data_IF_431891200712
#
_entry.id   IF_431891200712
#
_cell.length_a   1.000
_cell.length_b   1.000
_cell.length_c   1.000
_cell.angle_alpha   90.00
_cell.angle_beta   90.00
_cell.angle_gamma   90.00
#
_symmetry.space_group_name_H-M   'P 1'
#
loop_
_entity.id
_entity.type
_entity.pdbx_description
1 polymer ?
#
# COMPACT_ATOMS: atom_id res chain seq x y z
N UNK A 1 1.95 3.47 23.44
CA UNK A 1 2.76 2.04 23.37
C UNK A 1 1.97 1.60 22.05
N UNK A 2 0.76 1.34 22.58
CA UNK A 2 -0.19 0.46 21.53
C UNK A 2 -0.20 0.89 20.08
N UNK A 3 0.06 2.28 19.77
CA UNK A 3 -0.04 2.70 18.59
C UNK A 3 1.35 2.50 17.83
N UNK A 4 2.06 2.27 18.58
CA UNK A 4 3.86 2.42 18.11
C UNK A 4 3.59 0.49 17.93
N UNK A 5 2.86 0.23 17.93
CA UNK A 5 3.01 -1.90 17.92
C UNK A 5 1.96 -1.46 16.59
N UNK A 6 0.69 -0.86 16.90
CA UNK A 6 0.06 -1.33 15.46
C UNK A 6 0.83 -0.57 14.26
N UNK A 7 1.18 0.40 13.89
CA UNK A 7 2.70 1.08 13.10
C UNK A 7 3.31 -0.18 12.39
N UNK A 8 4.57 -0.54 13.90
CA UNK A 8 5.19 -1.80 13.26
C UNK A 8 4.78 -3.11 13.33
N UNK A 9 3.16 -3.39 13.24
CA UNK A 9 2.88 -4.65 12.80
C UNK A 9 1.95 -4.73 11.15
N UNK A 10 2.13 -3.51 10.72
CA UNK A 10 1.91 -2.85 9.24
C UNK A 10 2.20 -3.98 8.58
N UNK A 11 1.28 -4.71 7.56
CA UNK A 11 1.99 -5.81 6.37
C UNK A 11 1.85 -4.91 5.23
N UNK A 12 2.97 -4.84 4.76
CA UNK A 12 3.50 -4.48 3.54
C UNK A 12 3.54 -5.07 2.43
N UNK A 13 3.16 -5.01 1.17
CA UNK A 13 3.08 -6.28 0.06
C UNK A 13 3.98 -5.58 -0.95
N UNK A 14 5.59 -5.84 -1.23
CA UNK A 14 6.21 -4.28 -1.91
C UNK A 14 6.17 -6.00 -3.52
N UNK A 15 6.02 -5.29 -4.76
CA UNK A 15 5.58 -6.01 -6.12
C UNK A 15 6.58 -5.12 -6.95
N UNK A 16 7.49 -6.60 -7.45
CA UNK A 16 8.95 -6.00 -8.21
C UNK A 16 9.39 -7.11 -8.76
N UNK A 17 9.73 -6.78 -9.89
CA UNK A 17 10.46 -8.30 -10.60
C UNK A 17 11.91 -8.36 -10.40
N UNK A 18 12.39 -7.31 -10.06
CA UNK A 18 13.60 -7.40 -9.81
C UNK A 18 14.15 -7.74 -8.38
N UNK A 19 15.02 -8.99 -8.22
CA UNK A 19 15.35 -9.61 -6.99
C UNK A 19 16.39 -8.43 -6.15
N UNK A 20 17.03 -7.43 -6.36
CA UNK A 20 17.63 -6.55 -5.83
C UNK A 20 16.75 -5.54 -5.49
N UNK A 21 15.92 -4.92 -6.08
CA UNK A 21 14.86 -3.82 -5.89
C UNK A 21 14.15 -4.42 -4.73
N UNK A 22 13.48 -5.77 -4.47
CA UNK A 22 13.22 -6.09 -3.39
C UNK A 22 13.85 -6.07 -2.09
N UNK A 23 15.03 -6.97 -2.42
CA UNK A 23 16.01 -6.83 -1.17
C UNK A 23 15.76 -5.36 -0.47
N UNK A 24 16.59 -4.63 -1.09
CA UNK A 24 16.53 -3.25 -1.49
C UNK A 24 15.27 -2.73 -0.37
N UNK A 25 13.93 -2.55 -0.35
CA UNK A 25 12.99 -2.40 -0.38
C UNK A 25 12.78 -2.61 1.07
N UNK A 26 12.83 -4.27 1.30
CA UNK A 26 12.40 -4.92 2.34
C UNK A 26 13.91 -4.76 3.77
N UNK A 27 14.86 -4.45 3.17
CA UNK A 27 16.14 -4.10 3.99
C UNK A 27 15.53 -2.47 4.50
N UNK A 28 15.35 -1.67 3.94
CA UNK A 28 15.24 -0.17 4.83
C UNK A 28 14.00 0.27 5.27
N UNK A 29 13.14 -1.30 4.80
CA UNK A 29 11.48 -1.02 5.63
C UNK A 29 11.99 -1.86 7.04
N UNK A 30 12.82 -2.89 7.40
CA UNK A 30 13.30 -3.70 8.28
C UNK A 30 13.93 -2.69 9.12
N UNK A 31 14.51 -2.05 8.90
CA UNK A 31 15.44 -1.24 9.47
C UNK A 31 14.58 0.15 9.60
N UNK A 32 13.50 0.56 9.64
CA UNK A 32 12.58 1.46 9.75
C UNK A 32 11.68 1.06 10.76
N UNK A 33 11.60 -0.50 11.15
CA UNK A 33 10.62 -1.23 12.28
C UNK A 33 9.79 -2.04 11.96
N UNK A 34 9.74 -2.30 10.50
CA UNK A 34 8.60 -2.69 10.05
C UNK A 34 8.98 -4.37 9.97
N UNK A 35 7.84 -5.30 10.58
CA UNK A 35 8.52 -6.99 10.69
C UNK A 35 7.46 -7.72 9.76
N UNK A 36 6.68 -7.14 8.92
CA UNK A 36 5.38 -7.78 8.25
C UNK A 36 5.68 -7.48 6.87
N UNK A 37 6.65 -7.97 6.45
CA UNK A 37 7.27 -7.50 4.68
C UNK A 37 6.88 -8.80 3.76
N UNK A 38 5.86 -9.03 3.00
CA UNK A 38 5.90 -9.89 2.03
C UNK A 38 6.17 -9.06 0.11
N UNK A 39 7.35 -9.84 -0.12
CA UNK A 39 7.59 -9.72 -0.96
C UNK A 39 7.45 -10.47 -2.29
N UNK A 40 6.99 -9.89 -3.53
CA UNK A 40 6.01 -10.69 -4.55
C UNK A 40 7.48 -10.19 -6.42
N UNK A 41 7.80 -11.75 -6.69
CA UNK A 41 8.86 -11.15 -7.62
C UNK A 41 8.01 -11.80 -9.04
N UNK A 42 7.10 -12.22 -8.79
CA UNK A 42 6.20 -12.49 -9.93
C UNK A 42 4.93 -11.45 -9.97
N UNK A 43 4.97 -10.60 -10.88
CA UNK A 43 3.85 -9.56 -10.64
C UNK A 43 2.11 -10.09 -11.30
N UNK A 44 2.58 -11.43 -11.65
CA UNK A 44 0.97 -11.89 -11.89
C UNK A 44 0.68 -12.54 -10.68
N UNK A 45 1.24 -12.97 -9.87
CA UNK A 45 0.92 -13.43 -8.21
C UNK A 45 0.55 -12.54 -7.83
N UNK A 46 0.70 -11.05 -7.96
CA UNK A 46 0.22 -9.57 -7.31
C UNK A 46 -1.29 -9.78 -6.53
N UNK A 47 -2.72 -10.25 -7.43
CA UNK A 47 -3.68 -10.10 -6.73
C UNK A 47 -3.62 -11.13 -5.93
N UNK A 48 -3.44 -12.25 -6.17
CA UNK A 48 -3.54 -13.31 -5.31
C UNK A 48 -2.71 -13.60 -3.95
N UNK A 49 -1.61 -12.65 -4.09
CA UNK A 49 -0.77 -12.64 -3.05
C UNK A 49 -1.52 -11.16 -1.90
N UNK A 50 -1.95 -10.13 -2.87
CA UNK A 50 -2.86 -9.32 -2.26
C UNK A 50 -3.72 -9.56 -1.10
N UNK A 51 -4.88 -10.58 -1.63
CA UNK A 51 -5.76 -10.95 -1.34
C UNK A 51 -5.26 -11.93 -0.09
N UNK A 52 -4.57 -12.89 -0.49
CA UNK A 52 -4.16 -13.69 0.71
C UNK A 52 -3.26 -13.03 2.02
N UNK A 53 -2.77 -11.56 1.54
CA UNK A 53 -1.52 -11.24 2.80
C UNK A 53 -2.54 -10.32 3.43
N UNK A 54 -3.48 -9.24 2.69
CA UNK A 54 -4.20 -8.13 3.51
C UNK A 54 -3.38 -7.13 4.11
N UNK A 55 -2.74 -6.53 2.95
CA UNK A 55 -1.51 -5.52 3.40
C UNK A 55 -2.68 -4.06 4.07
N UNK A 56 -1.91 -3.78 5.00
CA UNK A 56 -2.02 -2.29 4.70
C UNK A 56 -1.25 -1.32 3.81
N UNK A 57 -0.34 -1.52 2.93
CA UNK A 57 0.15 -0.81 1.67
C UNK A 57 0.50 -1.85 0.97
N UNK A 58 0.53 -1.36 -0.07
CA UNK A 58 1.31 -1.61 -1.01
C UNK A 58 2.43 -0.52 -1.95
N UNK A 59 3.52 -1.41 -2.51
CA UNK A 59 4.24 -0.68 -2.66
C UNK A 59 4.52 -1.29 -4.71
N UNK A 60 4.39 -1.10 -5.35
CA UNK A 60 4.28 -1.55 -7.07
C UNK A 60 5.03 -0.77 -7.67
N UNK A 61 6.02 -1.39 -8.41
CA UNK A 61 7.15 -0.78 -9.42
C UNK A 61 5.85 -0.92 -10.84
N UNK A 62 6.02 0.12 -11.36
CA UNK A 62 5.51 0.05 -13.02
C UNK A 62 5.95 -0.33 -13.79
N UNK A 63 7.96 -0.51 -13.72
CA UNK A 63 8.44 -0.68 -14.95
C UNK A 63 9.27 -2.68 -15.07
N UNK A 64 7.60 -3.05 -15.05
CA UNK A 64 7.96 -4.40 -15.47
C UNK A 64 7.74 -4.75 -16.55
N UNK A 65 9.57 -5.65 -17.17
CA UNK A 65 9.13 -6.43 -18.46
C UNK A 65 8.00 -7.29 -18.94
N UNK A 66 7.31 -7.13 -19.75
CA UNK A 66 5.98 -8.48 -20.15
C UNK A 66 5.11 -8.06 -19.19
N UNK A 67 4.74 -7.38 -18.24
CA UNK A 67 3.04 -7.11 -17.90
C UNK A 67 3.35 -5.62 -17.78
N UNK A 68 1.99 -4.63 -17.99
CA UNK A 68 1.86 -3.47 -17.79
C UNK A 68 1.25 -3.24 -16.37
N UNK A 69 2.55 -2.28 -15.93
CA UNK A 69 1.92 -2.07 -14.52
C UNK A 69 0.82 -1.21 -14.31
N UNK A 70 0.76 -0.41 -15.24
CA UNK A 70 -0.96 0.69 -14.86
C UNK A 70 -1.78 -0.85 -14.98
N UNK A 71 -2.20 -1.57 -16.02
CA UNK A 71 -3.29 -2.31 -15.69
C UNK A 71 -3.26 -2.86 -14.50
N UNK A 72 -1.86 -3.48 -14.02
CA UNK A 72 -1.78 -4.17 -12.59
C UNK A 72 -2.11 -3.17 -11.36
N UNK A 73 -2.13 -1.91 -11.61
CA UNK A 73 -2.06 -0.83 -10.78
C UNK A 73 -3.80 -0.54 -10.42
N UNK A 74 -4.63 -0.41 -11.57
CA UNK A 74 -5.84 -0.51 -12.43
C UNK A 74 -6.44 -1.68 -11.20
N UNK A 75 -6.19 -2.68 -11.49
CA UNK A 75 -6.77 -4.01 -10.62
C UNK A 75 -7.01 -3.90 -8.96
N UNK A 76 -5.45 -3.38 -8.81
CA UNK A 76 -5.01 -3.26 -7.27
C UNK A 76 -5.78 -2.30 -7.01
N UNK A 77 -5.56 -0.96 -7.44
CA UNK A 77 -6.73 0.39 -6.98
C UNK A 77 -8.03 -0.11 -6.83
N UNK A 78 -8.90 -1.08 -7.88
CA UNK A 78 -10.27 -1.32 -7.02
C UNK A 78 -10.38 -2.02 -5.98
N UNK A 79 -9.38 -3.07 -5.64
CA UNK A 79 -9.06 -3.83 -4.97
C UNK A 79 -9.27 -2.70 -3.27
N UNK A 80 -8.56 -2.03 -3.48
CA UNK A 80 -7.46 -0.94 -2.50
C UNK A 80 -8.88 -0.13 -1.88
N UNK A 81 -9.63 0.54 -2.55
CA UNK A 81 -10.65 1.32 -2.86
C UNK A 81 -12.27 0.44 -1.71
N UNK A 82 -12.32 -0.76 -1.68
CA UNK A 82 -13.58 -1.76 -1.22
C UNK A 82 -13.89 -1.61 -0.09
N UNK A 83 -14.23 -1.77 0.69
CA UNK A 83 -14.72 -1.69 2.28
C UNK A 83 -13.78 -1.19 3.37
N UNK A 84 -12.51 -1.24 2.79
CA UNK A 84 -11.06 -0.93 3.77
C UNK A 84 -9.81 -0.42 2.59
N UNK A 85 -10.27 0.95 2.80
CA UNK A 85 -8.73 1.62 1.68
C UNK A 85 -7.71 1.20 2.42
N UNK A 86 -6.64 0.77 0.88
CA UNK A 86 -5.42 0.17 0.90
C UNK A 86 -4.19 1.23 0.25
N UNK A 87 -3.55 2.26 1.22
CA UNK A 87 -2.86 3.11 -0.07
C UNK A 87 -2.07 2.27 -0.90
N UNK A 88 -1.55 2.42 -1.85
CA UNK A 88 -0.80 1.94 -3.10
C UNK A 88 0.33 3.17 -3.17
N UNK A 89 1.51 2.80 -2.87
CA UNK A 89 2.89 3.64 -3.47
C UNK A 89 3.41 3.13 -4.50
N UNK A 90 3.66 3.61 -5.81
CA UNK A 90 4.16 3.51 -6.58
C UNK A 90 5.82 4.00 -6.97
N UNK A 91 6.57 2.81 -7.20
CA UNK A 91 7.69 3.23 -7.47
C UNK A 91 8.17 3.04 -9.21
N UNK A 92 8.78 4.28 -10.07
CA UNK A 92 8.76 4.25 -11.07
C UNK A 92 9.92 5.41 -11.95
N UNK A 93 10.92 4.31 -12.51
CA UNK A 93 11.92 5.80 -13.38
C UNK A 93 11.42 6.76 -13.68
N UNK A 94 9.97 6.68 -14.71
CA UNK A 94 9.41 7.72 -15.13
C UNK A 94 8.95 8.90 -14.53
N UNK A 95 9.91 9.80 -15.38
CA UNK A 95 9.39 11.09 -14.64
C UNK A 95 8.86 12.18 -15.03
N UNK A 96 7.63 11.98 -15.92
CA UNK A 96 7.17 12.46 -16.73
C UNK A 96 5.83 13.40 -15.94
N UNK A 97 5.04 14.44 -16.35
CA UNK A 97 3.74 14.52 -15.51
C UNK A 97 2.54 13.63 -16.29
N UNK A 98 2.46 13.31 -17.74
CA UNK A 98 1.74 11.69 -17.96
C UNK A 98 1.85 11.03 -17.09
N UNK A 99 3.01 10.14 -17.12
CA UNK A 99 3.21 9.12 -16.27
C UNK A 99 2.55 9.08 -14.59
N UNK A 100 2.75 10.31 -13.77
CA UNK A 100 2.70 10.63 -12.79
C UNK A 100 0.70 10.96 -12.57
N UNK A 101 0.22 11.49 -13.69
CA UNK A 101 -1.34 11.91 -13.55
C UNK A 101 -1.88 10.67 -13.71
N UNK A 102 -1.07 9.62 -14.67
CA UNK A 102 -1.90 8.63 -15.00
C UNK A 102 -2.08 7.25 -13.52
N UNK A 103 -0.75 7.58 -12.97
CA UNK A 103 -0.85 6.41 -11.53
C UNK A 103 -1.75 6.79 -10.61
N UNK A 104 -1.72 8.22 -10.92
CA UNK A 104 -2.61 9.10 -9.81
C UNK A 104 -3.96 8.39 -10.20
N UNK A 105 -4.36 8.91 -11.36
CA UNK A 105 -5.78 8.59 -11.75
C UNK A 105 -6.29 7.10 -11.58
N UNK A 106 -5.27 5.91 -11.53
CA UNK A 106 -5.61 4.50 -11.35
C UNK A 106 -5.35 3.88 -9.82
N UNK A 107 -5.23 5.35 -9.44
CA UNK A 107 -5.50 4.84 -7.85
C UNK A 107 -3.94 4.91 -6.68
N UNK A 108 -2.86 5.41 -7.41
CA UNK A 108 -1.80 5.84 -6.53
C UNK A 108 -1.92 6.66 -5.85
N UNK A 109 -1.69 6.26 -4.42
CA UNK A 109 -1.87 7.33 -3.39
C UNK A 109 -0.45 8.04 -3.61
N UNK A 110 0.57 7.76 -3.58
CA UNK A 110 1.91 8.45 -4.04
C UNK A 110 2.75 7.81 -4.76
N UNK A 111 3.77 8.81 -5.34
CA UNK A 111 4.67 8.13 -6.64
C UNK A 111 5.84 8.60 -6.35
N UNK A 112 6.65 7.97 -5.93
CA UNK A 112 8.48 7.80 -6.04
C UNK A 112 8.90 7.61 -6.87
N UNK A 113 9.91 8.76 -7.56
CA UNK A 113 10.84 8.19 -8.53
C UNK A 113 12.29 7.34 -7.92
N UNK A 114 12.86 6.23 -9.09
CA UNK A 114 13.88 5.60 -8.86
C UNK A 114 14.94 6.32 -9.61
N UNK A 115 16.04 6.20 -8.73
CA UNK A 115 16.52 5.60 -7.88
C UNK A 115 15.90 6.88 -6.74
N UNK A 116 15.71 6.24 -5.91
CA UNK A 116 15.08 6.77 -4.27
C UNK A 116 15.81 6.87 -3.31
N UNK A 117 15.84 7.73 -3.08
CA UNK A 117 16.03 8.31 -1.80
C UNK A 117 15.87 7.38 -0.52
N UNK A 118 16.32 7.29 0.38
CA UNK A 118 15.94 5.94 1.12
C UNK A 118 15.55 7.02 2.44
N UNK A 119 15.54 7.97 2.78
CA UNK A 119 15.34 8.72 3.98
C UNK A 119 13.96 9.35 3.18
N UNK A 120 13.65 10.00 2.16
CA UNK A 120 12.60 10.24 1.28
C UNK A 120 11.43 8.90 1.50
N UNK A 121 11.88 7.63 1.03
CA UNK A 121 11.11 6.31 0.99
C UNK A 121 10.55 5.76 2.25
N UNK A 122 10.94 6.30 3.37
CA UNK A 122 10.77 5.95 4.68
C UNK A 122 9.90 7.08 5.55
N UNK A 123 9.94 7.96 4.73
CA UNK A 123 9.15 9.32 5.29
C UNK A 123 7.59 8.62 4.48
N UNK A 124 7.61 8.59 3.36
CA UNK A 124 6.77 8.25 2.03
C UNK A 124 5.55 6.92 3.18
N UNK A 125 6.39 6.11 3.47
CA UNK A 125 5.66 4.76 3.20
C UNK A 125 5.11 4.93 5.26
N UNK A 126 5.88 5.92 6.01
CA UNK A 126 5.16 6.21 7.38
C UNK A 126 3.98 6.89 7.36
N UNK A 127 4.16 7.77 6.48
CA UNK A 127 2.97 8.85 5.98
C UNK A 127 1.86 8.15 6.03
N UNK A 128 1.70 6.94 4.58
CA UNK A 128 0.88 6.28 4.40
C UNK A 128 -0.05 5.11 5.21
N UNK A 129 1.10 4.64 5.81
CA UNK A 129 0.85 3.91 6.83
C UNK A 129 0.25 4.61 8.28
N UNK A 130 0.41 5.53 8.39
CA UNK A 130 -0.15 6.57 9.55
C UNK A 130 -1.63 6.56 9.12
N UNK A 131 -2.12 6.81 7.94
CA UNK A 131 -3.31 7.47 7.20
C UNK A 131 -3.96 6.12 6.99
N UNK A 132 -3.39 4.86 6.41
CA UNK A 132 -4.07 3.69 6.75
C UNK A 132 -4.33 3.51 8.04
N UNK A 133 -3.91 3.09 9.28
CA UNK A 133 -4.68 3.10 10.57
C UNK A 133 -5.42 4.22 10.85
N UNK A 134 -5.43 5.58 10.62
CA UNK A 134 -6.78 6.58 10.92
C UNK A 134 -7.70 6.18 10.41
N UNK A 135 -7.77 6.15 8.95
CA UNK A 135 -8.70 5.37 8.34
C UNK A 135 -9.04 4.21 8.81
N UNK A 136 -8.66 3.38 9.30
CA UNK A 136 -9.28 2.03 9.13
C UNK A 136 -9.99 1.98 10.96
N UNK A 137 -9.54 3.18 12.05
CA UNK A 137 -10.14 3.29 13.35
C UNK A 137 -11.53 4.76 12.79
N UNK A 138 -11.14 5.21 11.85
CA UNK A 138 -12.74 5.76 10.88
C UNK A 138 -14.00 5.25 10.71
N UNK A 139 -13.28 3.86 9.97
CA UNK A 139 -14.33 2.95 9.34
C UNK A 139 -14.91 1.87 10.73
N UNK A 140 -14.17 1.68 11.51
CA UNK A 140 -14.30 1.08 12.66
C UNK A 140 -15.18 1.90 13.49
N UNK A 141 -15.44 2.89 13.60
CA UNK A 141 -15.79 3.93 14.70
C UNK A 141 -17.27 3.80 13.75
N UNK A 142 -17.33 4.14 12.69
CA UNK A 142 -18.59 4.24 11.78
C UNK A 142 -19.43 3.05 11.65
N UNK A 143 -18.68 2.20 11.71
CA UNK A 143 -19.48 0.90 12.07
C UNK A 143 -19.87 0.65 13.31
N UNK A 144 -19.30 0.75 14.04
CA UNK A 144 -19.62 0.83 15.72
C UNK A 144 -20.99 1.82 15.75
N UNK A 145 -20.82 3.27 15.40
CA UNK A 145 -21.96 3.88 15.69
C UNK A 145 -23.32 3.53 14.18
N UNK A 146 -23.11 2.81 13.39
CA UNK A 146 -24.30 2.41 13.25
C UNK A 146 -24.76 1.20 13.61
N UNK A 147 -23.84 0.32 14.24
CA UNK A 147 -24.54 -0.33 15.57
C UNK A 147 -25.38 -0.44 16.26
N UNK A 148 -24.92 1.14 16.58
CA UNK A 148 -25.08 1.30 18.08
C UNK A 148 -26.88 1.99 17.86
N UNK A 149 -27.04 3.07 16.13
CA UNK A 149 -28.01 3.15 16.08
C UNK A 149 -29.21 2.34 15.85
N UNK A 150 -28.82 1.10 15.32
CA UNK A 150 -29.51 0.39 15.21
C UNK A 150 -30.58 -0.35 15.92
N UNK A 151 -29.66 -0.30 17.38
CA UNK A 151 -29.91 -1.19 18.37
C UNK A 151 -30.73 0.10 19.50
N UNK A 152 -31.07 1.19 18.58
CA UNK A 152 -32.26 2.09 19.46
C UNK A 152 -33.38 1.52 19.16
N UNK A 153 -33.93 0.85 20.96
CA UNK A 153 -35.44 0.35 20.41
C UNK A 153 -36.29 1.25 19.90
N UNK A 154 -37.10 1.07 19.23
CA UNK A 154 -38.42 1.90 18.64
C UNK A 154 -38.93 1.54 19.89
N UNK A 155 -39.01 2.67 20.21
CA UNK A 155 -39.93 2.76 21.75
C UNK A 155 -40.85 2.15 22.01
#
# INVERSE_FOLDING_TARGET
MSRMRAVCDARILVIDDEPANLALAAAVLSREGYSNIETVPDPRQAIERYLAFRPDLVLLDLMMPGIDGYALLDRLGRLAVADDPVPIMVLTADTSIEARRRALALGARDIVTKPFDVFEFGLRVANLIELRLLLGRLHQAGKAGTVTGEDSPAG
#
